data_IF_291984028126
#
_entry.id   IF_291984028126
#
_cell.length_a   1.000
_cell.length_b   1.000
_cell.length_c   1.000
_cell.angle_alpha   90.00
_cell.angle_beta   90.00
_cell.angle_gamma   90.00
#
_symmetry.space_group_name_H-M   'P 1'
#
loop_
_entity.id
_entity.type
_entity.pdbx_description
1 polymer ?
#
# COMPACT_ATOMS: atom_id res chain seq x y z
N UNK A 1 -30.50 1.10 -14.51
CA UNK A 1 -30.18 2.33 -13.71
C UNK A 1 -28.82 3.02 -13.77
N UNK A 2 -28.83 4.01 -13.64
CA UNK A 2 -27.32 4.52 -13.84
C UNK A 2 -27.00 4.89 -12.93
N UNK A 3 -25.92 4.01 -11.84
CA UNK A 3 -25.04 4.77 -10.99
C UNK A 3 -25.24 5.82 -10.55
N UNK A 4 -24.88 6.43 -9.53
CA UNK A 4 -24.92 7.70 -9.39
C UNK A 4 -23.85 8.35 -9.33
N UNK A 5 -23.13 9.69 -10.08
CA UNK A 5 -22.05 10.25 -9.91
C UNK A 5 -21.08 9.65 -8.97
N UNK A 6 -21.39 9.66 -7.69
CA UNK A 6 -20.77 9.88 -6.26
C UNK A 6 -20.11 8.29 -6.16
N UNK A 7 -21.01 7.34 -6.80
CA UNK A 7 -21.42 5.58 -7.08
C UNK A 7 -19.79 5.39 -8.06
N UNK A 8 -19.54 6.45 -8.90
CA UNK A 8 -18.52 6.23 -10.15
C UNK A 8 -16.67 6.73 -8.85
N UNK A 9 -17.66 7.67 -8.43
CA UNK A 9 -15.95 8.78 -7.75
C UNK A 9 -15.62 7.78 -7.09
N UNK A 10 -16.21 6.74 -5.90
CA UNK A 10 -15.71 5.82 -5.02
C UNK A 10 -15.25 4.72 -5.45
N UNK A 11 -16.23 4.28 -6.81
CA UNK A 11 -15.24 2.91 -7.05
C UNK A 11 -13.70 3.27 -7.96
N UNK A 12 -13.31 4.20 -8.60
CA UNK A 12 -12.24 4.73 -9.04
C UNK A 12 -11.42 4.79 -7.92
N UNK A 13 -11.37 5.19 -6.78
CA UNK A 13 -10.55 5.37 -5.48
C UNK A 13 -10.62 4.01 -4.52
N UNK A 14 -10.99 2.93 -5.07
CA UNK A 14 -11.24 2.00 -4.75
C UNK A 14 -9.85 0.80 -4.18
N UNK A 15 -9.54 0.85 -4.87
CA UNK A 15 -7.85 0.52 -4.42
C UNK A 15 -7.42 0.95 -3.59
N UNK A 16 -6.89 2.17 -3.91
CA UNK A 16 -6.33 2.84 -2.72
C UNK A 16 -6.87 2.86 -1.20
N UNK A 17 -7.99 2.83 -1.41
CA UNK A 17 -9.32 3.15 0.21
C UNK A 17 -8.91 1.74 0.51
N UNK A 18 -8.89 0.49 -0.17
CA UNK A 18 -8.85 -0.84 0.30
C UNK A 18 -7.18 -1.17 1.46
N UNK A 19 -6.42 -0.49 0.23
CA UNK A 19 -5.53 -0.90 0.64
C UNK A 19 -5.07 0.12 2.09
N UNK A 20 -5.88 1.21 2.87
CA UNK A 20 -5.34 1.86 3.42
C UNK A 20 -6.16 1.31 4.69
N UNK A 21 -7.76 0.53 4.34
CA UNK A 21 -8.11 -0.16 5.08
C UNK A 21 -7.12 -1.52 5.69
N UNK A 22 -6.74 -2.72 4.91
CA UNK A 22 -5.40 -3.31 5.17
C UNK A 22 -4.37 -2.61 5.87
N UNK A 23 -3.56 -1.26 5.94
CA UNK A 23 -2.82 -0.63 5.89
C UNK A 23 -3.26 -0.68 7.97
N UNK A 24 -4.30 0.15 8.46
CA UNK A 24 -5.15 0.62 9.33
C UNK A 24 -5.06 -1.02 10.31
N UNK A 25 -5.55 -1.74 9.63
CA UNK A 25 -5.68 -3.30 10.22
C UNK A 25 -4.44 -4.07 10.61
N UNK A 26 -3.73 -4.38 10.09
CA UNK A 26 -1.97 -4.04 9.99
C UNK A 26 -1.45 -3.19 11.64
N UNK A 27 -1.50 -1.86 11.47
CA UNK A 27 -1.32 -0.73 12.19
C UNK A 27 -2.15 -1.39 13.53
N UNK A 28 -3.22 -2.03 13.46
CA UNK A 28 -4.22 -2.16 14.49
C UNK A 28 -3.52 -3.01 15.72
N UNK A 29 -3.53 -4.16 14.36
CA UNK A 29 -2.93 -5.67 14.64
C UNK A 29 -1.70 -5.59 15.83
N UNK A 30 -0.64 -4.70 14.91
CA UNK A 30 0.72 -4.35 15.34
C UNK A 30 0.42 -3.83 17.02
N UNK A 31 -0.48 -2.84 17.33
CA UNK A 31 -0.47 -1.61 18.41
C UNK A 31 -1.32 -2.92 19.55
N UNK A 32 -2.14 -3.58 19.05
CA UNK A 32 -2.77 -4.88 20.32
C UNK A 32 -1.74 -5.74 20.49
N UNK A 33 -0.84 -6.46 19.45
CA UNK A 33 0.42 -7.24 20.36
C UNK A 33 1.28 -6.71 20.67
N UNK A 34 1.64 -4.97 20.90
CA UNK A 34 2.65 -4.47 21.54
C UNK A 34 2.32 -4.37 23.07
N UNK A 35 1.24 -4.11 22.92
CA UNK A 35 0.21 -3.91 24.43
C UNK A 35 0.18 -5.66 24.86
N UNK A 36 -0.47 -6.46 24.11
CA UNK A 36 -0.15 -7.99 24.27
C UNK A 36 1.13 -8.47 25.11
N UNK A 37 2.42 -7.68 24.57
CA UNK A 37 3.51 -8.49 24.38
C UNK A 37 4.04 -7.83 26.03
N UNK A 38 3.27 -6.80 26.42
CA UNK A 38 3.66 -6.54 27.80
C UNK A 38 2.91 -7.54 29.05
N UNK A 39 2.22 -8.12 28.80
CA UNK A 39 1.51 -8.49 29.54
C UNK A 39 1.80 -10.17 29.23
N UNK A 40 2.26 -10.96 28.22
CA UNK A 40 2.77 -12.22 27.78
C UNK A 40 4.13 -12.61 27.55
N UNK A 41 4.55 -13.75 27.49
CA UNK A 41 5.44 -14.29 27.18
C UNK A 41 6.42 -13.85 25.81
N UNK A 42 7.77 -13.95 25.83
CA UNK A 42 8.47 -13.58 24.29
C UNK A 42 8.12 -14.25 23.70
N UNK A 43 7.86 -15.66 23.51
CA UNK A 43 7.16 -16.38 22.14
C UNK A 43 6.02 -15.73 21.62
N UNK A 44 5.18 -15.29 22.21
CA UNK A 44 3.92 -14.26 21.24
C UNK A 44 4.74 -13.34 20.22
N UNK A 45 5.72 -12.95 20.64
CA UNK A 45 6.87 -11.89 19.64
C UNK A 45 7.04 -12.10 18.43
N UNK A 46 7.37 -13.18 18.76
CA UNK A 46 7.63 -13.76 17.57
C UNK A 46 6.50 -13.93 16.50
N UNK A 47 5.43 -14.67 17.40
CA UNK A 47 4.33 -15.35 16.29
C UNK A 47 3.58 -13.33 15.80
N UNK A 48 3.62 -12.89 16.28
CA UNK A 48 3.21 -11.03 15.97
C UNK A 48 3.77 -10.71 14.49
N UNK A 49 4.84 -10.68 14.49
CA UNK A 49 5.04 -10.70 12.66
C UNK A 49 4.65 -11.53 11.62
N UNK A 50 4.65 -12.67 12.46
CA UNK A 50 3.95 -13.80 10.89
C UNK A 50 3.22 -13.48 11.09
N UNK A 51 1.47 -13.29 12.07
CA UNK A 51 0.39 -12.64 11.61
C UNK A 51 0.04 -11.32 11.19
N UNK A 52 1.09 -10.51 11.37
CA UNK A 52 0.61 -9.03 10.26
C UNK A 52 1.25 -9.70 9.30
N UNK A 53 2.04 -10.45 8.99
CA UNK A 53 2.26 -10.46 7.18
C UNK A 53 1.39 -11.40 6.89
N UNK A 54 1.18 -12.41 7.11
CA UNK A 54 -0.52 -13.75 6.83
C UNK A 54 -1.80 -12.39 6.61
N UNK A 55 -1.67 -11.71 7.72
CA UNK A 55 -2.89 -10.63 7.43
C UNK A 55 -3.21 -10.11 6.01
N UNK A 56 -1.18 -9.15 5.91
CA UNK A 56 -1.29 -8.28 5.11
C UNK A 56 -1.46 -9.35 3.56
N UNK A 57 -0.81 -10.17 3.59
CA UNK A 57 -1.18 -11.28 2.41
C UNK A 57 -2.26 -11.33 2.07
N UNK A 58 -3.16 -11.48 2.95
CA UNK A 58 -4.64 -11.90 2.71
C UNK A 58 -5.19 -10.63 2.08
N UNK A 59 -5.22 -9.48 3.03
CA UNK A 59 -5.73 -8.15 2.53
C UNK A 59 -5.18 -7.48 0.86
N UNK A 60 -4.17 -8.06 0.50
CA UNK A 60 -3.71 -7.81 -0.92
C UNK A 60 -4.53 -8.56 -1.64
N UNK A 61 -4.54 -10.04 -1.68
CA UNK A 61 -5.31 -10.52 -2.34
C UNK A 61 -6.63 -10.26 -2.55
N UNK A 62 -7.18 -9.75 -1.48
CA UNK A 62 -8.74 -9.55 -1.32
C UNK A 62 -8.67 -8.13 -2.56
N UNK A 63 -7.54 -7.37 -2.33
CA UNK A 63 -7.50 -6.33 -2.72
C UNK A 63 -7.51 -6.03 -3.98
N UNK A 64 -6.47 -7.21 -4.57
CA UNK A 64 -6.21 -7.50 -5.83
C UNK A 64 -7.39 -7.98 -6.50
N UNK A 65 -8.74 -8.88 -6.21
CA UNK A 65 -9.71 -9.43 -6.39
C UNK A 65 -10.56 -8.05 -6.80
N UNK A 66 -10.69 -7.42 -5.84
CA UNK A 66 -11.56 -6.41 -5.82
C UNK A 66 -11.36 -5.39 -6.78
N UNK A 67 -10.11 -5.11 -7.32
CA UNK A 67 -9.38 -4.31 -8.04
C UNK A 67 -10.19 -4.68 -9.93
N UNK A 68 -10.01 -6.51 -9.98
CA UNK A 68 -10.49 -6.85 -11.11
C UNK A 68 -11.97 -7.08 -11.31
N UNK A 69 -12.49 -7.31 -10.46
CA UNK A 69 -14.20 -7.03 -10.39
C UNK A 69 -14.43 -5.91 -10.45
N UNK A 70 -13.89 -5.03 -10.01
CA UNK A 70 -14.20 -3.33 -10.46
C UNK A 70 -14.14 -3.16 -11.69
N UNK A 71 -12.33 -3.45 -12.03
CA UNK A 71 -12.20 -2.76 -13.25
C UNK A 71 -12.45 -3.60 -14.13
N UNK A 72 -12.87 -4.19 -14.62
CA UNK A 72 -13.66 -5.33 -15.51
C UNK A 72 -14.71 -5.24 -16.67
N UNK A 73 -15.63 -4.95 -16.56
CA UNK A 73 -16.67 -4.17 -16.83
C UNK A 73 -16.40 -3.19 -17.78
N UNK A 74 -15.37 -1.95 -17.60
CA UNK A 74 -14.81 -0.97 -18.36
C UNK A 74 -14.06 -1.62 -19.61
N UNK A 75 -13.52 -2.76 -19.40
CA UNK A 75 -12.68 -3.65 -20.14
C UNK A 75 -13.07 -4.48 -21.26
N UNK A 76 -14.36 -5.08 -20.82
CA UNK A 76 -15.48 -5.84 -21.29
C UNK A 76 -16.51 -4.77 -22.81
N UNK A 77 -15.88 -3.54 -22.52
CA UNK A 77 -16.63 -3.15 -23.63
C UNK A 77 -17.50 -2.65 -23.32
N UNK A 78 -18.35 -2.55 -22.19
CA UNK A 78 -19.04 -2.05 -21.32
C UNK A 78 -19.74 -0.17 -21.89
N UNK A 79 -20.14 0.37 -22.51
CA UNK A 79 -20.27 1.76 -22.65
C UNK A 79 -20.07 2.53 -20.95
N UNK A 80 -19.49 2.34 -20.44
CA UNK A 80 -19.58 3.22 -18.84
C UNK A 80 -18.69 4.57 -19.72
N UNK A 81 -18.90 6.12 -19.63
CA UNK A 81 -18.07 6.93 -20.12
C UNK A 81 -17.12 6.62 -18.69
N UNK A 82 -15.94 6.76 -19.28
CA UNK A 82 -14.93 6.77 -18.71
C UNK A 82 -15.07 8.62 -18.13
N UNK A 83 -15.96 8.70 -17.18
CA UNK A 83 -16.05 10.07 -16.41
C UNK A 83 -14.95 10.10 -15.29
N UNK A 84 -14.32 10.95 -15.40
CA UNK A 84 -13.11 11.91 -14.26
C UNK A 84 -14.01 11.69 -13.19
N UNK A 85 -13.52 10.90 -12.05
CA UNK A 85 -13.88 10.83 -10.60
C UNK A 85 -13.11 12.33 -10.03
N UNK A 86 -13.69 12.87 -8.81
CA UNK A 86 -13.13 14.06 -8.16
C UNK A 86 -13.01 14.87 -9.03
N UNK A 87 -13.59 15.58 -9.93
CA UNK A 87 -13.53 17.12 -10.43
C UNK A 87 -12.54 16.72 -11.62
N UNK A 88 -12.18 15.27 -12.14
CA UNK A 88 -11.82 14.68 -12.98
C UNK A 88 -10.25 14.43 -12.74
N UNK A 89 -10.03 14.50 -11.53
CA UNK A 89 -8.58 14.63 -10.88
C UNK A 89 -8.29 13.02 -11.11
N UNK A 90 -8.97 12.16 -11.13
CA UNK A 90 -8.46 10.51 -11.28
C UNK A 90 -9.32 10.05 -12.12
N UNK A 91 -8.80 9.09 -12.64
CA UNK A 91 -9.28 8.47 -14.13
C UNK A 91 -9.04 6.90 -13.81
N UNK A 92 -10.11 6.12 -13.79
CA UNK A 92 -10.50 4.68 -13.54
C UNK A 92 -10.28 4.16 -14.96
N UNK A 93 -9.36 4.33 -15.35
CA UNK A 93 -8.68 3.46 -16.45
C UNK A 93 -8.20 2.16 -16.92
N UNK A 94 -8.11 1.54 -18.20
CA UNK A 94 -7.66 0.42 -18.36
C UNK A 94 -5.60 0.48 -17.86
N UNK A 95 -5.61 1.49 -17.60
CA UNK A 95 -4.09 2.02 -17.76
C UNK A 95 -3.76 1.87 -15.96
N UNK A 96 -4.97 2.74 -15.32
CA UNK A 96 -4.73 2.36 -14.05
C UNK A 96 -4.86 1.02 -13.16
N UNK A 97 -5.85 0.17 -14.26
CA UNK A 97 -6.04 -1.40 -13.90
C UNK A 97 -5.05 -2.40 -13.65
N UNK A 98 -4.27 -1.95 -14.52
CA UNK A 98 -3.15 -2.25 -15.19
C UNK A 98 -1.83 -2.63 -14.50
N UNK A 99 -1.56 -1.13 -13.58
CA UNK A 99 -0.46 -0.59 -13.40
C UNK A 99 -0.88 -1.01 -11.94
N UNK A 100 -2.15 -0.57 -10.86
CA UNK A 100 -2.03 -1.25 -9.75
C UNK A 100 -2.64 -3.04 -9.80
N UNK A 101 -2.51 -3.59 -10.69
CA UNK A 101 -2.22 -5.26 -10.67
C UNK A 101 -1.22 -5.48 -10.29
N UNK A 102 0.04 -4.49 -11.33
CA UNK A 102 1.05 -4.80 -11.04
C UNK A 102 1.66 -4.57 -9.55
N UNK A 103 1.36 -3.10 -9.54
CA UNK A 103 1.93 -2.90 -8.00
C UNK A 103 1.59 -3.61 -6.70
N UNK A 104 0.22 -4.19 -7.07
CA UNK A 104 -0.01 -5.56 -6.19
C UNK A 104 0.42 -6.58 -6.14
N UNK A 105 0.80 -7.18 -7.17
CA UNK A 105 1.67 -8.34 -7.49
C UNK A 105 3.38 -8.18 -7.49
N UNK A 106 3.98 -7.22 -7.44
CA UNK A 106 4.78 -6.81 -6.54
C UNK A 106 4.77 -6.60 -5.21
N UNK A 107 3.61 -6.31 -4.46
CA UNK A 107 3.48 -6.20 -3.23
C UNK A 107 3.46 -7.68 -2.19
N UNK A 108 2.62 -8.23 -3.53
CA UNK A 108 2.64 -9.77 -3.12
C UNK A 108 3.86 -10.63 -2.91
N UNK A 109 4.51 -10.56 -3.72
CA UNK A 109 5.81 -10.64 -4.50
C UNK A 109 6.56 -10.37 -2.69
N UNK A 110 6.97 -9.35 -2.46
CA UNK A 110 7.42 -8.47 -1.44
C UNK A 110 7.21 -8.63 0.22
N UNK A 111 5.68 -9.21 0.32
CA UNK A 111 5.37 -9.40 1.58
C UNK A 111 5.52 -10.95 1.93
N UNK A 112 5.57 -12.10 0.82
CA UNK A 112 5.88 -13.53 0.61
C UNK A 112 7.55 -13.35 1.16
N UNK A 113 8.42 -12.91 0.34
CA UNK A 113 9.77 -13.03 0.61
C UNK A 113 10.27 -12.47 1.72
N UNK A 114 9.80 -11.17 2.67
CA UNK A 114 9.82 -10.87 4.29
C UNK A 114 9.60 -11.65 4.98
N UNK A 115 8.76 -12.42 4.97
CA UNK A 115 7.81 -13.43 6.21
C UNK A 115 8.95 -14.39 6.16
N UNK A 116 10.07 -15.15 4.93
CA UNK A 116 10.96 -15.89 5.58
C UNK A 116 12.36 -15.18 6.02
N UNK A 117 12.66 -13.61 5.68
CA UNK A 117 13.70 -12.91 5.61
C UNK A 117 14.18 -12.50 7.47
N UNK A 118 12.68 -11.94 7.50
CA UNK A 118 12.73 -11.10 8.70
C UNK A 118 12.62 -11.99 10.31
N UNK A 119 12.65 -13.90 9.93
CA UNK A 119 12.42 -14.31 11.37
C UNK A 119 13.35 -13.92 11.83
N UNK A 120 14.70 -13.81 11.80
CA UNK A 120 15.96 -13.51 12.57
C UNK A 120 15.85 -11.52 13.09
N UNK A 121 15.26 -10.91 12.83
CA UNK A 121 14.85 -9.18 13.38
C UNK A 121 13.65 -9.06 13.93
N UNK A 122 13.35 -8.66 15.14
CA UNK A 122 12.78 -8.68 16.40
C UNK A 122 11.57 -7.36 16.19
N UNK A 123 11.33 -6.81 15.13
CA UNK A 123 10.21 -5.92 15.50
C UNK A 123 9.49 -5.17 13.72
N UNK A 124 8.01 -5.92 13.86
CA UNK A 124 8.05 -5.68 12.30
C UNK A 124 6.54 -5.65 11.09
N UNK A 125 5.82 -5.41 12.42
CA UNK A 125 4.36 -4.57 11.88
C UNK A 125 4.66 -3.44 10.99
N UNK A 126 5.65 -2.51 11.29
CA UNK A 126 5.82 -1.02 11.35
C UNK A 126 6.21 -1.50 9.02
N UNK A 127 7.15 -2.29 8.95
CA UNK A 127 7.13 -2.98 7.91
C UNK A 127 6.30 -2.88 6.30
N UNK A 128 5.63 -3.70 6.82
CA UNK A 128 4.21 -4.53 6.26
C UNK A 128 3.12 -3.10 6.33
N UNK A 129 2.92 -2.50 7.10
CA UNK A 129 2.69 -1.12 7.33
C UNK A 129 2.85 -0.09 5.96
N UNK A 130 4.01 0.54 6.15
CA UNK A 130 4.66 1.28 5.28
C UNK A 130 5.05 0.84 3.59
N UNK A 131 5.62 -0.76 3.51
CA UNK A 131 5.27 -1.29 2.39
C UNK A 131 3.45 -1.45 1.43
N UNK A 132 2.69 -1.04 2.31
CA UNK A 132 1.10 -1.00 1.84
C UNK A 132 1.21 0.88 1.85
N UNK A 133 1.76 1.56 2.55
CA UNK A 133 1.40 2.71 2.44
C UNK A 133 2.09 3.21 0.65
N UNK A 134 3.35 2.74 0.83
CA UNK A 134 4.03 2.49 -0.57
C UNK A 134 3.13 2.31 -1.65
N UNK A 135 3.09 1.39 -1.43
CA UNK A 135 1.39 1.01 -2.90
C UNK A 135 0.47 2.02 -2.62
N UNK A 136 -0.43 2.61 -1.66
CA UNK A 136 -1.23 3.36 -1.86
C UNK A 136 -0.25 4.71 -2.77
N UNK A 137 0.42 5.30 -2.43
CA UNK A 137 1.37 6.17 -2.93
C UNK A 137 1.09 5.64 -4.72
N UNK A 138 1.96 4.21 -5.35
CA UNK A 138 1.88 4.15 -6.38
C UNK A 138 0.34 3.90 -6.91
N UNK A 139 -0.53 3.21 -6.57
CA UNK A 139 -2.05 3.13 -6.90
C UNK A 139 -2.36 4.59 -6.90
N UNK A 140 -2.50 5.76 -6.43
CA UNK A 140 -2.78 6.73 -6.84
C UNK A 140 -2.06 7.83 -7.88
N UNK A 141 -0.50 7.62 -8.13
CA UNK A 141 -0.09 7.98 -9.09
C UNK A 141 -0.97 7.34 -10.48
N UNK A 142 -0.98 6.09 -10.55
CA UNK A 142 -1.23 5.50 -11.79
C UNK A 142 -2.64 5.91 -11.86
N UNK A 143 -3.43 6.65 -10.87
CA UNK A 143 -4.68 7.02 -11.48
C UNK A 143 -5.32 8.48 -11.19
N UNK A 144 -4.10 8.94 -11.06
CA UNK A 144 -3.79 10.47 -11.35
C UNK A 144 -4.13 11.21 -12.39
N UNK A 145 -4.75 12.06 -12.84
CA UNK A 145 -5.05 12.95 -14.29
C UNK A 145 -5.07 14.55 -14.13
N UNK A 146 -4.42 14.86 -12.42
CA UNK A 146 -3.97 16.08 -12.49
C UNK A 146 -2.84 15.77 -11.83
N UNK A 147 -1.67 16.82 -11.87
CA UNK A 147 -0.59 16.48 -11.45
C UNK A 147 -0.30 16.99 -9.47
N UNK A 148 -1.49 18.10 -9.17
CA UNK A 148 -1.52 17.58 -7.75
C UNK A 148 -1.47 15.97 -7.07
N UNK A 149 -2.49 15.64 -8.03
CA UNK A 149 -3.07 13.83 -7.18
C UNK A 149 -1.60 13.04 -7.61
N UNK A 150 -1.17 13.21 -9.01
CA UNK A 150 0.25 12.58 -8.60
C UNK A 150 1.76 12.97 -8.04
N UNK A 151 1.53 14.34 -7.67
CA UNK A 151 2.56 14.70 -6.82
C UNK A 151 2.31 14.10 -5.49
N UNK A 152 0.87 13.72 -4.50
CA UNK A 152 0.69 13.69 -3.22
C UNK A 152 1.25 12.33 -3.32
N UNK A 153 0.68 11.40 -5.14
CA UNK A 153 0.83 10.07 -5.04
C UNK A 153 2.56 9.99 -5.03
N UNK A 154 3.35 10.20 -5.43
CA UNK A 154 4.98 10.65 -4.99
C UNK A 154 5.58 10.71 -3.76
N UNK A 155 5.08 11.64 -3.55
CA UNK A 155 5.62 11.85 -1.86
C UNK A 155 5.19 10.97 -0.92
N UNK A 156 3.78 10.33 -0.97
CA UNK A 156 3.50 9.41 -0.11
C UNK A 156 4.29 7.82 -0.29
N UNK A 157 4.57 7.68 -1.79
CA UNK A 157 5.20 6.59 -2.07
C UNK A 157 6.81 7.12 -1.32
N UNK A 158 7.25 7.78 -1.86
CA UNK A 158 9.04 8.38 -1.90
C UNK A 158 9.35 8.45 -0.04
N UNK A 159 8.68 8.99 0.68
CA UNK A 159 8.79 9.07 2.48
C UNK A 159 8.28 7.69 2.94
N UNK A 160 7.78 6.73 2.60
CA UNK A 160 7.13 5.43 3.14
C UNK A 160 8.71 4.84 2.61
N UNK A 161 9.27 4.92 0.99
CA UNK A 161 10.13 4.18 1.00
C UNK A 161 11.72 4.47 2.04
N UNK A 162 11.35 6.08 1.88
CA UNK A 162 12.74 6.34 2.71
C UNK A 162 12.67 6.11 4.05
N UNK A 163 11.49 5.62 4.87
CA UNK A 163 11.56 4.70 5.97
C UNK A 163 11.91 3.40 5.81
N UNK A 164 11.53 2.90 4.93
CA UNK A 164 11.63 1.62 5.03
C UNK A 164 13.25 1.31 4.49
N UNK A 165 13.73 1.92 3.85
CA UNK A 165 15.71 2.23 3.71
C UNK A 165 15.80 1.54 5.29
N UNK A 166 15.23 2.86 6.28
CA UNK A 166 15.96 2.68 7.59
C UNK A 166 15.79 2.15 8.31
N UNK A 167 14.94 0.93 7.90
CA UNK A 167 13.90 0.28 8.34
C UNK A 167 14.80 -0.44 9.88
N UNK A 168 16.24 -1.25 9.51
CA UNK A 168 17.24 -1.67 10.62
C UNK A 168 17.64 -0.37 10.99
N UNK A 169 16.85 -0.28 11.90
CA UNK A 169 17.57 0.64 12.65
C UNK A 169 18.86 0.26 13.72
N UNK A 170 19.15 -0.56 14.06
CA UNK A 170 20.58 -1.36 14.50
C UNK A 170 21.80 -1.27 13.09
N UNK A 171 21.73 -1.13 11.71
CA UNK A 171 22.83 -1.32 11.25
C UNK A 171 22.64 0.46 10.66
N UNK A 172 24.12 0.81 10.70
CA UNK A 172 24.55 1.99 10.74
C UNK A 172 24.68 2.30 9.45
N UNK A 173 24.99 1.15 8.35
CA UNK A 173 24.91 1.87 6.75
C UNK A 173 23.28 1.56 6.49
N UNK A 174 21.94 1.06 6.96
CA UNK A 174 20.90 1.47 6.44
C UNK A 174 20.34 2.57 7.52
N UNK A 175 21.01 3.21 8.01
CA UNK A 175 20.88 4.52 8.44
C UNK A 175 21.43 5.55 7.95
N UNK A 176 22.68 5.11 7.52
CA UNK A 176 23.36 6.61 6.38
C UNK A 176 22.57 6.29 5.40
N UNK A 177 22.10 5.43 4.40
CA UNK A 177 21.80 4.64 3.29
C UNK A 177 19.80 5.80 3.22
N UNK A 178 19.43 5.05 4.13
CA UNK A 178 17.99 6.09 4.50
C UNK A 178 18.04 7.96 4.40
N UNK A 179 19.35 8.38 5.16
CA UNK A 179 19.50 9.42 5.48
C UNK A 179 19.89 10.46 3.86
N UNK A 180 20.79 9.63 3.19
CA UNK A 180 21.01 9.92 1.59
C UNK A 180 20.35 9.99 0.88
N UNK A 181 19.30 8.80 1.26
CA UNK A 181 17.85 8.58 -0.20
C UNK A 181 16.95 9.70 0.18
N UNK A 182 16.66 10.23 1.71
CA UNK A 182 15.50 11.76 1.99
C UNK A 182 16.11 12.54 1.59
N UNK A 183 17.63 13.01 1.83
CA UNK A 183 18.27 14.36 1.31
C UNK A 183 18.10 14.21 -0.33
N UNK A 184 18.73 13.37 -0.78
CA UNK A 184 18.48 13.46 -2.42
C UNK A 184 17.00 13.60 -2.75
N UNK A 185 16.18 12.54 -2.36
CA UNK A 185 14.33 13.18 -2.74
C UNK A 185 13.97 14.08 -2.31
N UNK A 186 14.39 14.52 -1.36
CA UNK A 186 13.95 15.96 -0.88
C UNK A 186 14.37 17.35 -1.74
N UNK A 187 15.47 17.25 -2.22
CA UNK A 187 16.06 18.10 -3.10
C UNK A 187 15.12 17.94 -4.80
N UNK A 188 15.04 16.87 -5.48
CA UNK A 188 14.47 16.01 -5.86
C UNK A 188 13.27 16.55 -6.46
N UNK A 189 12.02 16.45 -5.15
CA UNK A 189 10.56 16.74 -5.31
C UNK A 189 10.63 18.46 -5.30
#
# INVERSE_FOLDING_TARGET
MIPSLATYDFLSILTPILLAFVALGAMVLDAMGSVAALWLDASFLKYRSKVIGVFTLAGLLVVLAAAWVVGLPPWLGSPVPVAGAFFDQVLPDGYTLFFNTLFLIVALAATILSLSYWDALRERGEYYILLLVSVIGMSLMASAHDLLIFFVGLETMSISVYVLVGSDRRNLRSNEAAIKYLLLGAFAS
#
